data_IF_336543009841
#
_entry.id   IF_336543009841
#
_cell.length_a   1.000
_cell.length_b   1.000
_cell.length_c   1.000
_cell.angle_alpha   90.00
_cell.angle_beta   90.00
_cell.angle_gamma   90.00
#
_symmetry.space_group_name_H-M   'P 1'
#
loop_
_entity.id
_entity.type
_entity.pdbx_description
1 polymer ?
#
# COMPACT_ATOMS: atom_id res chain seq x y z
N UNK A 1 -42.48 73.11 107.27
CA UNK A 1 -41.62 72.33 107.92
C UNK A 1 -40.22 72.99 107.25
N UNK A 2 -39.10 72.13 107.16
CA UNK A 2 -37.73 72.40 106.35
C UNK A 2 -37.96 72.98 105.09
N UNK A 3 -36.45 73.90 104.77
CA UNK A 3 -35.82 74.58 105.32
C UNK A 3 -34.58 74.69 104.53
N UNK A 4 -34.20 76.31 104.11
CA UNK A 4 -33.28 76.44 103.43
C UNK A 4 -32.84 76.12 102.27
N UNK A 5 -31.67 77.11 101.18
CA UNK A 5 -31.04 78.48 101.65
C UNK A 5 -30.99 79.47 100.65
N UNK A 6 -30.87 80.49 100.58
CA UNK A 6 -30.35 81.39 99.58
C UNK A 6 -28.67 81.62 99.58
N UNK A 7 -27.90 81.46 98.24
CA UNK A 7 -26.96 82.96 97.91
C UNK A 7 -26.41 82.64 96.46
N UNK A 8 -26.23 83.54 95.89
CA UNK A 8 -25.78 84.80 95.88
C UNK A 8 -24.12 84.84 95.14
N UNK A 9 -24.05 85.73 94.23
CA UNK A 9 -22.77 86.25 94.05
C UNK A 9 -21.61 85.74 93.60
N UNK A 10 -21.15 86.48 92.65
CA UNK A 10 -19.41 86.83 92.02
C UNK A 10 -18.73 85.54 91.59
N UNK A 11 -17.55 85.72 90.73
CA UNK A 11 -17.30 87.03 89.88
C UNK A 11 -16.04 86.96 89.72
N UNK A 12 -14.99 87.06 88.40
CA UNK A 12 -14.11 86.90 88.19
C UNK A 12 -13.00 85.83 88.20
N UNK A 13 -12.10 85.95 87.51
CA UNK A 13 -10.91 84.43 87.22
C UNK A 13 -11.41 83.29 87.05
N UNK A 14 -10.48 82.22 86.25
CA UNK A 14 -9.31 82.47 85.66
C UNK A 14 -8.52 82.53 84.00
N UNK A 15 -7.81 83.57 83.60
CA UNK A 15 -7.00 82.74 82.52
C UNK A 15 -6.17 81.89 82.37
N UNK A 16 -5.59 81.23 81.23
CA UNK A 16 -4.63 80.94 81.32
C UNK A 16 -5.15 79.19 81.50
N UNK A 17 -4.79 78.52 80.38
CA UNK A 17 -4.64 76.95 79.93
C UNK A 17 -4.57 76.10 79.03
N UNK A 18 -4.66 77.26 77.67
CA UNK A 18 -3.95 77.01 76.45
C UNK A 18 -2.69 77.52 75.85
N UNK A 19 -1.11 77.19 76.43
CA UNK A 19 -0.32 77.32 75.90
C UNK A 19 0.60 76.37 76.17
N UNK A 20 0.50 75.19 76.62
CA UNK A 20 1.54 74.30 77.18
C UNK A 20 1.66 72.96 76.47
N UNK A 21 1.27 73.12 75.13
CA UNK A 21 0.81 71.71 74.41
C UNK A 21 1.50 72.10 73.20
N UNK A 22 2.39 72.75 73.33
CA UNK A 22 3.83 72.31 71.70
C UNK A 22 5.15 72.53 72.66
N UNK A 23 5.45 71.69 72.83
CA UNK A 23 6.79 70.85 73.06
C UNK A 23 6.76 69.86 73.90
N UNK A 24 6.81 68.32 73.78
CA UNK A 24 7.75 67.27 73.67
C UNK A 24 7.45 66.14 72.61
N UNK A 25 7.98 65.88 71.50
CA UNK A 25 9.28 65.06 72.00
C UNK A 25 9.08 63.23 72.52
N UNK A 26 9.41 61.93 72.10
CA UNK A 26 10.43 61.64 70.43
C UNK A 26 9.99 60.27 70.06
N UNK A 27 10.82 60.23 69.15
CA UNK A 27 11.57 59.01 68.14
C UNK A 27 11.32 57.47 68.35
N UNK A 28 12.17 57.45 67.57
CA UNK A 28 12.08 55.72 67.45
C UNK A 28 11.24 54.54 67.48
N UNK A 29 11.32 53.71 66.40
CA UNK A 29 12.67 52.73 65.86
C UNK A 29 12.41 52.55 64.54
N UNK A 30 12.85 52.71 63.64
CA UNK A 30 13.91 51.99 62.72
C UNK A 30 13.98 50.35 62.48
N UNK A 31 14.23 50.39 61.22
CA UNK A 31 15.06 49.02 60.12
C UNK A 31 14.08 49.06 59.00
N UNK A 32 14.82 49.85 57.85
CA UNK A 32 16.41 49.62 57.13
C UNK A 32 16.18 48.02 56.33
N UNK A 33 16.01 48.15 55.37
CA UNK A 33 17.26 47.66 54.10
C UNK A 33 17.79 48.15 52.73
N UNK A 34 18.49 48.77 52.47
CA UNK A 34 18.94 48.90 51.06
C UNK A 34 18.84 47.82 50.06
N UNK A 35 19.12 48.14 49.05
CA UNK A 35 18.95 49.06 47.74
C UNK A 35 19.70 48.20 46.33
N UNK A 36 20.84 48.71 45.54
CA UNK A 36 20.98 50.20 45.04
C UNK A 36 20.44 50.61 43.82
N UNK A 37 20.85 51.82 42.75
CA UNK A 37 20.48 52.64 41.63
C UNK A 37 21.12 52.54 40.27
N UNK A 38 20.61 52.85 39.40
CA UNK A 38 21.50 53.71 38.15
C UNK A 38 19.86 53.83 37.47
N UNK A 39 19.42 55.26 36.81
CA UNK A 39 20.74 55.97 36.30
C UNK A 39 20.57 55.20 34.47
N UNK A 40 20.26 56.18 33.80
CA UNK A 40 20.24 57.71 32.75
C UNK A 40 19.54 57.73 32.53
N UNK A 41 19.07 59.59 31.73
CA UNK A 41 19.03 60.39 30.38
C UNK A 41 17.79 59.52 29.38
N UNK A 42 17.58 60.88 28.29
CA UNK A 42 16.68 60.93 27.61
C UNK A 42 17.03 61.38 26.53
N UNK A 43 16.33 61.65 25.28
CA UNK A 43 15.30 62.59 25.04
C UNK A 43 14.82 62.40 23.40
N UNK A 44 13.64 63.27 23.21
CA UNK A 44 12.75 63.69 21.84
C UNK A 44 11.86 63.16 21.62
N UNK A 45 10.64 63.95 21.46
CA UNK A 45 9.22 64.52 21.43
C UNK A 45 9.84 64.46 19.49
N UNK A 46 8.21 64.86 18.96
CA UNK A 46 6.70 65.81 18.94
C UNK A 46 5.87 65.12 18.77
N UNK A 47 4.65 65.73 19.09
CA UNK A 47 3.30 66.10 18.51
C UNK A 47 2.47 64.82 18.72
N UNK A 48 1.04 65.04 18.87
CA UNK A 48 -0.01 65.94 18.46
C UNK A 48 -0.65 66.73 19.41
N UNK A 49 -1.72 67.56 18.65
CA UNK A 49 -2.32 68.49 19.81
C UNK A 49 -3.90 67.89 19.69
N UNK A 50 -4.45 68.35 21.15
CA UNK A 50 -5.54 68.18 21.50
C UNK A 50 -5.74 69.42 22.97
N UNK A 51 -6.96 70.74 22.62
CA UNK A 51 -7.42 71.13 23.59
C UNK A 51 -8.26 70.75 24.22
N UNK A 52 -7.97 70.91 25.88
CA UNK A 52 -9.47 71.16 26.83
C UNK A 52 -8.96 72.19 27.83
N UNK A 53 -10.12 73.55 27.83
CA UNK A 53 -10.14 74.12 28.76
C UNK A 53 -10.58 74.49 29.71
N UNK A 54 -9.90 74.57 30.84
CA UNK A 54 -10.19 74.34 32.66
C UNK A 54 -11.04 75.38 32.26
N UNK A 55 -12.32 75.56 32.82
CA UNK A 55 -13.25 76.49 32.62
C UNK A 55 -13.32 77.01 34.25
N UNK A 56 -12.78 78.37 34.26
CA UNK A 56 -12.32 79.17 35.57
C UNK A 56 -13.71 79.86 35.82
N UNK A 57 -14.60 78.73 36.97
CA UNK A 57 -15.77 79.47 37.75
C UNK A 57 -15.41 80.63 38.29
N UNK A 58 -15.67 81.82 37.64
CA UNK A 58 -15.61 83.10 38.80
C UNK A 58 -17.30 83.18 39.38
N UNK A 59 -17.48 83.37 40.36
CA UNK A 59 -18.99 83.77 41.20
C UNK A 59 -18.71 84.74 40.81
N UNK A 60 -19.93 85.64 39.73
CA UNK A 60 -20.69 86.69 40.05
C UNK A 60 -21.86 86.54 40.64
N UNK A 61 -21.75 86.72 41.40
CA UNK A 61 -23.33 87.20 42.29
C UNK A 61 -23.21 88.13 43.44
N UNK A 62 -24.63 88.87 43.46
CA UNK A 62 -24.60 89.58 44.38
C UNK A 62 -23.35 91.11 44.82
N UNK A 63 -22.75 91.83 43.30
CA UNK A 63 -22.25 92.93 43.56
C UNK A 63 -23.12 94.14 44.02
N UNK A 64 -24.45 94.18 43.52
CA UNK A 64 -25.30 95.53 44.06
C UNK A 64 -26.02 95.72 45.15
N UNK A 65 -26.12 93.92 45.93
CA UNK A 65 -26.77 94.18 47.29
C UNK A 65 -25.77 93.70 48.62
N UNK A 66 -24.35 94.09 48.07
CA UNK A 66 -23.41 94.10 48.96
C UNK A 66 -23.35 95.36 48.93
N UNK A 67 -23.08 96.69 47.35
CA UNK A 67 -22.89 97.61 47.82
C UNK A 67 -24.33 98.32 48.35
N UNK A 68 -25.42 98.30 48.24
CA UNK A 68 -26.63 98.46 48.77
C UNK A 68 -26.30 98.36 50.23
N UNK A 69 -26.23 97.54 51.10
CA UNK A 69 -25.40 97.17 52.53
C UNK A 69 -24.37 98.46 53.04
N UNK A 70 -23.57 98.21 52.34
CA UNK A 70 -22.18 98.93 52.43
C UNK A 70 -22.85 100.71 52.90
N UNK A 71 -23.35 101.08 51.31
CA UNK A 71 -24.35 102.26 51.37
C UNK A 71 -25.43 102.86 52.77
N UNK A 72 -26.11 101.65 53.05
CA UNK A 72 -27.03 101.72 54.09
C UNK A 72 -26.14 102.06 55.25
N UNK A 73 -25.36 100.94 55.72
CA UNK A 73 -24.38 101.05 56.81
C UNK A 73 -23.80 102.57 57.06
N UNK A 74 -23.11 102.95 55.86
CA UNK A 74 -22.73 104.91 55.49
C UNK A 74 -23.52 105.52 55.92
N UNK A 75 -25.19 105.54 55.98
CA UNK A 75 -26.00 106.30 56.25
C UNK A 75 -26.37 106.22 57.71
N UNK A 76 -26.04 105.40 57.98
CA UNK A 76 -26.68 104.46 59.75
C UNK A 76 -25.84 105.51 60.98
N UNK A 77 -24.55 105.67 60.13
CA UNK A 77 -22.76 106.00 60.61
C UNK A 77 -22.81 107.51 60.92
N UNK A 78 -23.40 107.80 59.50
CA UNK A 78 -23.43 109.41 59.10
C UNK A 78 -24.75 110.08 59.99
N UNK A 79 -26.01 109.29 60.30
CA UNK A 79 -27.27 109.91 61.42
C UNK A 79 -26.67 109.48 62.83
N UNK A 80 -26.13 108.82 63.07
CA UNK A 80 -25.10 108.44 64.22
C UNK A 80 -24.71 109.21 64.51
N UNK A 81 -23.72 110.34 63.57
CA UNK A 81 -23.20 111.05 64.26
C UNK A 81 -23.99 112.61 64.57
N UNK A 82 -24.71 113.25 63.15
CA UNK A 82 -25.53 113.85 63.33
C UNK A 82 -26.32 114.36 64.94
N UNK A 83 -27.30 112.58 65.60
CA UNK A 83 -28.38 112.60 66.73
C UNK A 83 -27.11 112.87 67.91
N UNK A 84 -25.83 112.23 67.88
CA UNK A 84 -24.84 112.75 68.97
C UNK A 84 -24.69 114.56 69.09
N UNK A 85 -24.46 115.03 68.00
CA UNK A 85 -24.32 116.69 67.69
C UNK A 85 -25.81 117.21 68.13
N UNK A 86 -26.84 116.90 67.26
CA UNK A 86 -27.86 117.73 68.32
C UNK A 86 -28.57 117.29 69.66
N UNK A 87 -28.02 116.41 70.28
CA UNK A 87 -28.06 116.03 71.64
C UNK A 87 -26.63 116.68 72.38
N UNK A 88 -25.96 117.21 72.30
CA UNK A 88 -24.57 118.08 72.70
C UNK A 88 -25.44 119.49 72.84
N UNK A 89 -25.72 119.91 71.07
CA UNK A 89 -26.37 121.47 71.00
C UNK A 89 -27.36 121.43 72.37
N UNK A 90 -28.25 120.74 72.19
CA UNK A 90 -29.50 120.61 73.49
C UNK A 90 -29.23 120.68 74.70
N UNK A 91 -27.91 119.66 74.82
CA UNK A 91 -27.58 120.05 76.19
C UNK A 91 -26.79 121.25 76.58
N UNK A 92 -26.06 121.89 75.41
CA UNK A 92 -25.18 123.70 75.74
C UNK A 92 -26.38 124.22 75.81
N UNK A 93 -27.16 124.22 75.06
CA UNK A 93 -28.67 124.87 75.42
C UNK A 93 -29.20 125.27 76.56
N UNK A 94 -29.67 123.92 77.39
CA UNK A 94 -30.21 123.90 78.50
C UNK A 94 -29.21 124.10 79.88
N UNK A 95 -27.92 124.30 79.37
CA UNK A 95 -27.12 124.80 80.38
C UNK A 95 -27.13 126.80 79.91
N UNK A 96 -27.38 126.79 78.90
CA UNK A 96 -27.40 128.63 79.22
C UNK A 96 -28.72 129.01 79.12
N UNK A 97 -30.10 128.27 79.23
CA UNK A 97 -31.08 128.85 80.21
C UNK A 97 -30.36 128.87 81.51
N UNK A 98 -30.45 127.50 82.13
CA UNK A 98 -29.95 127.23 83.54
C UNK A 98 -29.26 128.35 84.10
N UNK A 99 -27.78 128.90 83.37
CA UNK A 99 -27.21 130.48 83.49
C UNK A 99 -28.18 131.29 83.51
N UNK A 100 -28.86 132.17 82.51
CA UNK A 100 -29.36 133.17 82.07
C UNK A 100 -30.93 132.97 83.56
N UNK A 101 -31.03 131.62 83.75
CA UNK A 101 -32.28 132.02 84.96
C UNK A 101 -32.01 131.75 86.20
N UNK A 102 -30.49 131.91 86.50
CA UNK A 102 -29.69 131.39 87.87
C UNK A 102 -29.50 133.10 88.18
N UNK A 103 -28.93 134.03 86.84
CA UNK A 103 -28.60 135.20 86.85
C UNK A 103 -30.09 135.99 86.83
N UNK A 104 -30.99 136.24 86.42
CA UNK A 104 -32.37 136.82 86.22
C UNK A 104 -32.76 136.51 88.12
N UNK A 105 -32.55 135.18 88.78
CA UNK A 105 -33.27 135.41 89.98
C UNK A 105 -32.37 135.95 90.96
N UNK A 106 -30.85 135.91 90.85
CA UNK A 106 -29.99 136.99 91.76
C UNK A 106 -30.26 138.35 91.33
N UNK A 107 -30.60 138.73 90.23
CA UNK A 107 -30.66 140.41 90.04
C UNK A 107 -32.27 140.33 90.52
N UNK A 108 -33.10 139.88 90.14
CA UNK A 108 -34.50 139.98 91.36
C UNK A 108 -34.09 139.82 92.35
N UNK A 109 -33.84 138.90 92.78
CA UNK A 109 -33.60 138.93 94.56
C UNK A 109 -32.66 140.28 95.05
N UNK A 110 -31.71 141.05 94.54
CA UNK A 110 -30.89 142.38 94.56
C UNK A 110 -32.28 143.27 94.25
N UNK A 111 -32.94 143.52 93.29
CA UNK A 111 -33.53 144.67 93.24
C UNK A 111 -34.95 144.49 94.17
N UNK A 112 -35.37 143.29 94.16
CA UNK A 112 -36.33 143.00 95.84
C UNK A 112 -35.47 143.77 96.63
N UNK A 113 -34.73 143.69 97.42
CA UNK A 113 -34.25 143.89 98.48
C UNK A 113 -33.99 145.27 98.54
N UNK A 114 -33.97 146.01 97.68
CA UNK A 114 -33.49 147.41 96.98
C UNK A 114 -35.31 148.45 97.33
N UNK A 115 -35.80 147.07 96.74
CA UNK A 115 -37.35 147.46 96.77
C UNK A 115 -37.64 147.99 98.18
N UNK A 116 -37.62 146.75 99.24
CA UNK A 116 -37.97 146.25 100.35
C UNK A 116 -37.25 147.42 101.33
N UNK A 117 -35.84 148.07 101.07
CA UNK A 117 -34.97 148.67 102.26
C UNK A 117 -35.88 150.31 101.73
N UNK A 118 -36.11 150.92 100.70
CA UNK A 118 -37.09 151.94 100.12
C UNK A 118 -38.48 151.64 100.75
N UNK A 119 -38.99 150.52 100.50
CA UNK A 119 -40.42 150.48 101.63
C UNK A 119 -40.49 150.76 102.86
N UNK A 120 -39.72 150.12 103.48
CA UNK A 120 -38.95 150.54 105.27
C UNK A 120 -38.70 151.44 105.25
N UNK A 121 -38.14 152.36 104.04
CA UNK A 121 -37.59 153.64 104.39
C UNK A 121 -38.82 154.28 104.62
N UNK A 122 -39.93 154.47 103.63
CA UNK A 122 -41.09 155.45 103.17
C UNK A 122 -41.88 155.27 104.61
N UNK A 123 -42.33 154.00 105.04
CA UNK A 123 -42.70 153.61 106.30
C UNK A 123 -42.17 154.11 108.13
N UNK A 124 -41.08 154.40 107.59
CA UNK A 124 -40.32 155.12 109.13
C UNK A 124 -40.87 156.50 108.63
N UNK A 125 -40.93 157.56 107.38
CA UNK A 125 -41.52 158.65 107.70
C UNK A 125 -42.75 158.69 107.79
N UNK A 126 -43.66 157.83 107.26
CA UNK A 126 -45.17 157.79 107.58
C UNK A 126 -45.38 158.00 109.09
N UNK A 127 -44.87 157.61 109.93
CA UNK A 127 -45.08 157.99 110.93
C UNK A 127 -44.34 158.63 111.68
N UNK A 128 -44.35 159.85 111.37
CA UNK A 128 -43.72 160.92 112.17
C UNK A 128 -44.54 162.29 112.23
N UNK A 129 -44.84 162.89 113.00
CA UNK A 129 -45.87 164.14 112.42
C UNK A 129 -45.03 165.24 112.60
N UNK A 130 -45.55 165.84 111.15
CA UNK A 130 -44.91 166.54 110.60
C UNK A 130 -44.17 167.79 110.97
N UNK A 131 -43.24 168.08 110.54
CA UNK A 131 -42.64 169.87 110.95
C UNK A 131 -41.44 170.11 109.94
N UNK A 132 -41.51 169.59 108.50
CA UNK A 132 -40.69 170.38 108.13
C UNK A 132 -41.38 170.24 106.03
N UNK A 133 -40.95 171.46 105.55
CA UNK A 133 -41.53 171.13 103.80
C UNK A 133 -40.30 170.40 103.23
N UNK A 134 -39.45 170.39 103.83
CA UNK A 134 -38.30 169.34 103.20
C UNK A 134 -38.43 167.63 103.38
N UNK A 135 -39.27 167.64 104.58
CA UNK A 135 -39.26 166.14 104.52
C UNK A 135 -40.58 165.46 103.40
N UNK A 136 -41.58 166.69 103.34
CA UNK A 136 -42.53 166.72 102.48
C UNK A 136 -41.87 166.19 100.42
N UNK A 137 -40.98 166.89 100.66
CA UNK A 137 -40.21 166.83 99.26
C UNK A 137 -38.98 165.17 99.64
N UNK A 138 -38.24 164.77 100.54
CA UNK A 138 -37.92 163.63 100.55
C UNK A 138 -39.13 162.50 100.27
N UNK A 139 -39.94 162.89 101.30
CA UNK A 139 -40.94 161.68 100.79
C UNK A 139 -41.61 161.22 99.49
N UNK A 140 -42.19 162.31 98.67
CA UNK A 140 -41.99 162.73 97.29
C UNK A 140 -41.19 161.79 96.17
N UNK A 141 -39.82 162.32 96.88
CA UNK A 141 -38.51 161.91 96.02
C UNK A 141 -38.29 160.32 96.16
N UNK A 142 -38.60 159.84 97.23
CA UNK A 142 -38.53 158.86 97.54
C UNK A 142 -39.82 157.63 96.87
N UNK A 143 -40.82 157.87 97.00
CA UNK A 143 -41.89 157.50 96.26
C UNK A 143 -41.79 157.77 94.90
N UNK A 144 -41.28 158.89 94.64
CA UNK A 144 -40.96 158.46 93.14
C UNK A 144 -39.83 157.45 92.82
N UNK A 145 -38.70 157.36 93.46
CA UNK A 145 -37.53 156.63 93.76
C UNK A 145 -38.24 155.05 93.47
N UNK A 146 -39.01 155.19 94.36
CA UNK A 146 -39.58 153.08 94.47
C UNK A 146 -40.33 153.49 93.15
N UNK A 147 -41.32 154.12 92.59
CA UNK A 147 -41.98 154.02 91.25
C UNK A 147 -41.06 153.95 90.10
N UNK A 148 -39.97 154.56 90.23
CA UNK A 148 -38.61 154.02 89.14
C UNK A 148 -38.05 152.91 89.65
N UNK A 149 -37.78 152.26 90.74
CA UNK A 149 -37.17 150.91 91.05
C UNK A 149 -38.35 149.87 90.87
N UNK A 150 -39.67 150.22 90.69
CA UNK A 150 -40.63 149.52 90.29
C UNK A 150 -40.76 149.40 88.80
N UNK A 151 -40.37 150.57 88.06
CA UNK A 151 -40.44 150.71 86.81
C UNK A 151 -39.36 149.40 86.24
N UNK A 152 -38.65 150.08 86.44
CA UNK A 152 -37.25 149.06 86.26
C UNK A 152 -36.96 147.63 86.48
N UNK A 153 -37.70 147.03 87.50
CA UNK A 153 -38.14 145.51 88.06
C UNK A 153 -38.22 145.31 86.72
N UNK A 154 -39.82 145.89 86.53
CA UNK A 154 -40.29 145.43 85.11
C UNK A 154 -39.93 144.87 84.14
N UNK A 155 -38.92 146.17 83.61
CA UNK A 155 -38.22 146.39 82.20
C UNK A 155 -37.32 145.46 82.52
N UNK A 156 -36.28 145.56 83.43
CA UNK A 156 -34.87 144.65 83.47
C UNK A 156 -35.64 142.65 83.36
N UNK A 157 -37.03 142.68 83.93
CA UNK A 157 -37.22 141.44 84.19
C UNK A 157 -37.80 140.57 82.74
N UNK A 158 -38.52 141.89 81.69
CA UNK A 158 -38.79 140.99 80.34
C UNK A 158 -37.26 141.16 79.73
N UNK A 159 -36.43 141.39 79.31
CA UNK A 159 -35.92 141.15 78.17
C UNK A 159 -35.04 139.37 78.59
N UNK A 160 -34.86 139.06 79.97
CA UNK A 160 -34.25 137.70 79.85
C UNK A 160 -35.41 136.68 80.20
N UNK A 161 -36.76 137.55 80.45
CA UNK A 161 -37.86 136.26 80.28
C UNK A 161 -38.31 136.19 78.71
N UNK A 162 -37.77 137.00 77.74
CA UNK A 162 -38.06 137.05 76.39
C UNK A 162 -36.98 136.15 75.49
N UNK A 163 -35.73 135.95 76.46
CA UNK A 163 -34.74 135.24 75.87
C UNK A 163 -34.69 133.77 76.57
N UNK A 164 -35.31 133.85 77.66
CA UNK A 164 -36.13 132.31 77.83
C UNK A 164 -36.94 131.69 77.40
N UNK A 165 -37.86 132.43 77.10
CA UNK A 165 -38.85 131.66 75.85
C UNK A 165 -38.17 131.55 74.80
N UNK A 166 -37.63 132.47 73.79
CA UNK A 166 -36.71 131.96 72.46
C UNK A 166 -36.03 130.76 72.72
N UNK A 167 -34.97 131.11 73.91
CA UNK A 167 -34.13 129.13 74.18
C UNK A 167 -35.03 128.17 74.83
N UNK A 168 -36.26 128.51 74.96
CA UNK A 168 -37.34 127.34 75.85
C UNK A 168 -37.92 127.12 74.24
N UNK A 169 -37.82 127.92 73.00
CA UNK A 169 -38.30 127.08 71.82
C UNK A 169 -37.53 126.44 70.90
N UNK A 170 -36.41 126.88 70.85
CA UNK A 170 -34.98 126.61 70.34
C UNK A 170 -34.99 125.31 71.05
N UNK A 171 -35.00 125.03 72.27
CA UNK A 171 -34.93 123.51 73.09
C UNK A 171 -35.93 122.48 72.78
N UNK A 172 -37.03 123.29 72.31
CA UNK A 172 -37.97 122.11 71.81
C UNK A 172 -38.25 121.75 70.52
N UNK A 173 -38.02 122.44 69.67
CA UNK A 173 -37.30 122.49 68.44
C UNK A 173 -36.31 121.12 68.56
N UNK A 174 -34.89 121.70 68.74
CA UNK A 174 -34.22 120.45 68.92
C UNK A 174 -34.77 119.52 69.78
N UNK A 175 -35.70 118.93 70.66
CA UNK A 175 -35.57 117.92 71.29
C UNK A 175 -36.74 116.93 69.75
N UNK A 176 -37.80 118.03 69.54
CA UNK A 176 -38.91 117.73 68.18
C UNK A 176 -37.45 116.90 67.23
N UNK A 177 -36.56 117.69 66.82
CA UNK A 177 -35.40 116.83 65.69
C UNK A 177 -35.11 115.82 66.38
N UNK A 178 -34.43 115.69 67.43
CA UNK A 178 -33.43 114.59 67.87
C UNK A 178 -35.22 113.37 68.46
N UNK A 179 -36.14 113.29 68.36
CA UNK A 179 -37.01 112.53 68.52
C UNK A 179 -37.29 111.98 66.82
N UNK A 180 -37.11 112.73 65.84
CA UNK A 180 -37.23 112.14 64.35
C UNK A 180 -36.09 111.40 63.71
N UNK A 181 -34.93 112.17 63.85
CA UNK A 181 -33.18 110.82 64.28
C UNK A 181 -33.46 109.72 64.78
N UNK A 182 -34.38 109.68 65.44
CA UNK A 182 -34.31 108.49 66.64
C UNK A 182 -35.43 107.74 65.83
N UNK A 183 -36.12 107.86 65.41
CA UNK A 183 -36.82 107.13 64.27
C UNK A 183 -36.69 106.94 62.82
N UNK A 184 -36.05 107.61 62.43
CA UNK A 184 -35.43 107.70 61.25
C UNK A 184 -34.30 106.01 61.16
N UNK A 185 -33.41 106.07 62.51
CA UNK A 185 -32.48 105.42 62.88
C UNK A 185 -33.10 104.30 62.78
N UNK A 186 -33.95 104.15 63.82
CA UNK A 186 -35.11 102.62 64.02
C UNK A 186 -35.24 102.04 62.89
N UNK A 187 -35.69 102.97 61.90
CA UNK A 187 -36.23 102.62 60.15
C UNK A 187 -34.83 101.60 59.09
N UNK A 188 -34.06 102.52 59.37
CA UNK A 188 -32.67 101.71 58.99
C UNK A 188 -32.25 100.76 59.36
N UNK A 189 -32.00 100.66 60.80
CA UNK A 189 -31.95 99.53 61.54
C UNK A 189 -32.71 98.46 61.23
N UNK A 190 -33.81 98.80 60.81
CA UNK A 190 -34.63 97.19 60.26
C UNK A 190 -34.74 97.07 58.80
N UNK A 191 -34.45 98.03 57.99
CA UNK A 191 -33.70 97.75 56.53
C UNK A 191 -32.66 96.86 56.60
N UNK A 192 -32.02 96.93 56.71
CA UNK A 192 -30.06 96.60 56.99
C UNK A 192 -30.64 95.52 57.89
N UNK A 193 -31.22 95.24 58.58
CA UNK A 193 -31.71 93.51 59.31
C UNK A 193 -32.17 92.89 58.20
N UNK A 194 -32.85 93.68 57.55
CA UNK A 194 -34.18 92.81 56.36
C UNK A 194 -33.18 92.73 54.97
N UNK A 195 -32.04 93.21 54.63
CA UNK A 195 -31.23 93.06 53.51
C UNK A 195 -29.86 92.18 54.34
N UNK A 196 -29.72 92.18 55.10
CA UNK A 196 -28.34 91.64 55.45
C UNK A 196 -29.24 89.93 56.18
N UNK A 197 -30.55 89.34 55.84
CA UNK A 197 -31.56 88.57 56.40
C UNK A 197 -31.91 87.83 55.11
N UNK A 198 -31.69 88.80 54.08
CA UNK A 198 -31.74 88.24 52.33
C UNK A 198 -30.47 88.03 51.65
N UNK A 199 -29.42 88.71 52.20
CA UNK A 199 -27.84 88.43 51.45
C UNK A 199 -27.53 86.68 52.19
N UNK A 200 -27.86 86.57 53.56
CA UNK A 200 -27.97 85.64 54.09
C UNK A 200 -28.82 84.45 53.71
N UNK A 201 -29.79 84.45 52.64
CA UNK A 201 -31.07 83.12 52.66
C UNK A 201 -31.36 83.20 50.53
N UNK A 202 -30.37 83.53 50.28
CA UNK A 202 -29.98 82.94 48.63
C UNK A 202 -29.45 81.79 48.47
N UNK A 203 -29.86 80.69 47.66
CA UNK A 203 -29.96 79.47 47.53
C UNK A 203 -28.23 78.90 47.60
N UNK A 204 -27.87 78.87 48.58
CA UNK A 204 -26.48 78.23 48.35
C UNK A 204 -26.94 76.80 48.41
N UNK A 205 -28.24 76.21 49.39
CA UNK A 205 -28.37 74.66 49.98
C UNK A 205 -28.94 74.31 48.26
N UNK A 206 -30.07 75.11 47.65
CA UNK A 206 -30.33 74.90 46.83
C UNK A 206 -29.59 74.45 45.03
N UNK A 207 -28.01 75.55 44.73
CA UNK A 207 -27.58 75.63 44.25
C UNK A 207 -26.31 74.31 43.84
N UNK A 208 -26.35 73.97 45.37
CA UNK A 208 -24.93 72.80 45.83
C UNK A 208 -25.73 71.86 45.25
N UNK A 209 -27.02 71.39 45.74
CA UNK A 209 -27.93 70.35 44.87
C UNK A 209 -28.07 70.27 43.70
N UNK A 210 -28.08 71.41 42.92
CA UNK A 210 -28.28 71.10 41.45
C UNK A 210 -26.53 70.66 41.21
N UNK A 211 -25.38 71.07 41.57
CA UNK A 211 -24.10 71.16 41.36
C UNK A 211 -23.55 69.47 41.67
N UNK A 212 -24.53 68.47 42.53
CA UNK A 212 -23.89 68.01 42.94
C UNK A 212 -24.80 66.59 42.40
N UNK A 213 -26.05 67.29 41.76
CA UNK A 213 -26.61 65.96 40.48
C UNK A 213 -25.98 65.96 39.65
N UNK A 214 -25.49 67.43 39.03
CA UNK A 214 -24.91 67.56 37.69
C UNK A 214 -23.44 66.95 37.89
N UNK A 215 -22.67 67.08 38.95
CA UNK A 215 -21.54 66.18 39.12
C UNK A 215 -21.91 65.16 39.04
N UNK A 216 -22.90 64.38 39.55
CA UNK A 216 -23.44 62.65 39.49
C UNK A 216 -23.71 62.03 38.07
N UNK A 217 -24.47 63.02 37.35
CA UNK A 217 -24.86 63.06 36.03
C UNK A 217 -23.45 62.71 34.94
N UNK A 218 -22.49 63.32 35.23
CA UNK A 218 -21.64 63.56 34.20
C UNK A 218 -20.63 62.20 34.71
N UNK A 219 -20.60 62.43 36.03
CA UNK A 219 -19.76 60.60 36.72
C UNK A 219 -20.55 59.59 36.05
N UNK A 220 -21.60 59.83 36.18
CA UNK A 220 -22.87 58.36 35.46
C UNK A 220 -22.05 58.64 33.98
N UNK A 221 -22.74 59.03 33.21
CA UNK A 221 -21.89 59.49 31.77
C UNK A 221 -20.89 59.20 31.48
N UNK A 222 -20.05 59.74 32.38
CA UNK A 222 -18.51 59.45 31.79
C UNK A 222 -18.35 57.81 32.07
N UNK A 223 -18.67 56.95 33.59
CA UNK A 223 -18.47 55.73 33.50
C UNK A 223 -19.33 54.82 32.44
N UNK A 224 -20.57 55.41 32.21
CA UNK A 224 -20.98 54.32 31.21
C UNK A 224 -20.32 55.23 29.52
N UNK A 225 -19.96 56.02 29.48
CA UNK A 225 -18.79 56.23 28.34
C UNK A 225 -17.24 55.69 28.33
N UNK A 226 -17.02 55.34 29.64
CA UNK A 226 -15.87 54.83 29.45
C UNK A 226 -16.23 53.11 29.30
N UNK A 227 -17.48 52.30 29.99
CA UNK A 227 -17.68 50.98 29.78
C UNK A 227 -17.96 50.90 28.16
N UNK A 228 -18.59 51.81 27.46
CA UNK A 228 -18.74 51.89 26.09
C UNK A 228 -17.40 51.46 25.65
N UNK A 229 -16.41 52.89 25.58
CA UNK A 229 -15.28 52.78 24.63
C UNK A 229 -14.48 51.37 25.25
N UNK A 230 -14.36 50.56 26.71
CA UNK A 230 -13.91 49.20 26.41
C UNK A 230 -14.76 47.99 25.63
N UNK A 231 -16.17 48.34 25.76
CA UNK A 231 -17.02 47.38 24.72
C UNK A 231 -16.76 47.67 23.21
N UNK A 232 -16.06 48.77 22.68
CA UNK A 232 -15.88 49.05 21.44
C UNK A 232 -14.24 48.89 21.02
N UNK A 233 -13.62 48.85 22.33
CA UNK A 233 -12.09 48.16 22.05
C UNK A 233 -12.17 46.53 21.92
N UNK A 234 -12.83 45.91 22.87
CA UNK A 234 -13.12 44.55 22.79
C UNK A 234 -13.82 44.01 21.35
N UNK A 235 -14.67 44.42 21.13
CA UNK A 235 -15.26 44.36 19.63
C UNK A 235 -13.97 44.47 18.62
N UNK A 236 -13.40 46.01 18.64
CA UNK A 236 -11.85 45.75 17.50
C UNK A 236 -11.40 44.55 17.59
N UNK A 237 -10.66 44.44 18.78
CA UNK A 237 -9.52 43.55 19.42
C UNK A 237 -10.42 41.84 18.37
N UNK A 238 -11.88 41.45 18.59
CA UNK A 238 -12.41 40.56 17.73
C UNK A 238 -12.64 40.37 16.67
N UNK A 239 -12.76 41.78 16.24
CA UNK A 239 -12.97 41.70 14.35
C UNK A 239 -11.60 42.10 14.20
N UNK A 240 -10.36 42.11 14.58
CA UNK A 240 -9.12 42.04 14.17
C UNK A 240 -9.01 40.78 13.99
N UNK A 241 -9.21 39.92 15.04
CA UNK A 241 -8.92 38.49 15.41
C UNK A 241 -9.08 37.76 14.11
N UNK A 242 -10.85 38.14 13.51
CA UNK A 242 -11.86 37.51 12.93
C UNK A 242 -11.36 38.10 11.28
N UNK A 243 -10.68 39.32 10.63
CA UNK A 243 -9.85 39.68 9.82
C UNK A 243 -8.41 38.73 9.67
N UNK A 244 -8.11 38.74 10.58
CA UNK A 244 -6.61 37.60 10.45
C UNK A 244 -7.22 35.88 10.25
N UNK A 245 -8.23 35.36 11.02
CA UNK A 245 -8.05 34.23 10.10
C UNK A 245 -8.59 34.31 8.83
N UNK A 246 -9.69 35.33 8.76
CA UNK A 246 -10.02 35.23 7.08
C UNK A 246 -9.15 35.36 6.30
N UNK A 247 -7.68 36.13 6.60
CA UNK A 247 -6.70 36.23 5.94
C UNK A 247 -5.93 34.69 5.84
N UNK A 248 -5.87 34.41 6.90
CA UNK A 248 -5.03 33.02 6.93
C UNK A 248 -5.95 32.01 6.20
N UNK A 249 -7.06 31.36 5.82
CA UNK A 249 -8.20 31.00 5.38
C UNK A 249 -8.24 31.47 3.63
N UNK A 250 -8.02 32.65 3.50
CA UNK A 250 -7.92 33.09 1.89
C UNK A 250 -6.55 32.99 1.43
N UNK A 251 -4.91 32.66 2.09
CA UNK A 251 -4.34 32.30 2.34
C UNK A 251 -4.08 30.72 1.53
N UNK A 252 -4.88 29.63 1.81
CA UNK A 252 -4.99 28.51 2.37
C UNK A 252 -5.63 28.12 0.90
N UNK A 253 -6.67 28.76 0.94
CA UNK A 253 -7.27 28.47 -0.82
C UNK A 253 -7.02 28.15 -1.97
N UNK A 254 -6.04 28.62 -2.25
CA UNK A 254 -4.99 28.89 -3.93
C UNK A 254 -4.34 27.80 -3.35
N UNK A 255 -3.58 27.32 -2.30
CA UNK A 255 -2.46 26.02 -1.86
C UNK A 255 -3.58 24.53 -2.29
N UNK A 256 -4.74 24.57 -1.57
CA UNK A 256 -5.38 23.53 -1.58
C UNK A 256 -5.88 23.54 -3.31
N UNK A 257 -6.44 24.97 -3.83
CA UNK A 257 -6.77 24.91 -5.30
C UNK A 257 -5.61 24.40 -6.08
N UNK A 258 -4.80 24.36 -5.73
CA UNK A 258 -3.30 23.62 -6.39
C UNK A 258 -2.79 22.00 -6.01
N UNK A 259 -3.12 21.73 -5.02
CA UNK A 259 -3.53 20.22 -4.79
C UNK A 259 -4.69 19.29 -5.11
N UNK A 260 -5.75 20.28 -5.51
CA UNK A 260 -6.82 19.53 -5.99
C UNK A 260 -6.48 19.83 -7.30
N UNK A 261 -6.04 20.18 -7.59
CA UNK A 261 -5.82 20.40 -9.45
C UNK A 261 -4.38 18.93 -9.92
N UNK A 262 -3.38 19.28 -8.84
CA UNK A 262 -2.56 17.92 -8.71
C UNK A 262 -3.13 16.75 -8.14
N UNK A 263 -3.72 16.47 -7.48
CA UNK A 263 -4.74 15.36 -7.53
C UNK A 263 -5.51 14.77 -8.96
N UNK A 264 -6.11 15.83 -9.19
CA UNK A 264 -7.06 15.42 -10.58
C UNK A 264 -5.94 15.41 -11.77
N UNK A 265 -4.83 15.64 -12.08
CA UNK A 265 -3.94 15.07 -12.81
C UNK A 265 -3.39 13.72 -12.80
N UNK A 266 -2.81 13.63 -11.29
CA UNK A 266 -2.50 12.18 -10.86
C UNK A 266 -3.74 10.72 -11.00
N UNK A 267 -5.20 11.80 -10.63
CA UNK A 267 -6.02 10.62 -11.35
C UNK A 267 -6.41 10.23 -12.45
N UNK A 268 -6.29 11.52 -13.23
CA UNK A 268 -5.93 11.27 -14.87
C UNK A 268 -5.29 10.34 -15.46
N UNK A 269 -3.74 10.99 -14.89
CA UNK A 269 -2.42 9.36 -15.16
C UNK A 269 -3.04 8.45 -15.01
N UNK A 270 -3.50 8.10 -13.65
CA UNK A 270 -3.94 6.38 -12.82
C UNK A 270 -4.65 6.08 -13.82
N UNK A 271 -5.74 6.65 -14.45
CA UNK A 271 -7.02 6.24 -14.58
C UNK A 271 -6.59 5.66 -16.46
N UNK A 272 -5.56 6.50 -17.31
CA UNK A 272 -4.73 6.10 -18.26
C UNK A 272 -4.02 4.89 -18.17
N UNK A 273 -3.03 4.64 -17.10
CA UNK A 273 -2.53 3.29 -16.78
C UNK A 273 -3.40 2.18 -16.69
N UNK A 274 -4.42 2.41 -15.87
CA UNK A 274 -5.53 1.66 -15.79
C UNK A 274 -6.50 0.72 -17.03
N UNK A 275 -6.54 2.11 -17.88
CA UNK A 275 -6.46 1.25 -19.34
C UNK A 275 -5.82 0.83 -19.90
N UNK A 276 -4.70 0.64 -19.74
CA UNK A 276 -3.29 0.63 -20.32
C UNK A 276 -3.42 -1.02 -19.78
N UNK A 277 -3.13 -0.86 -18.69
CA UNK A 277 -3.13 -2.78 -18.12
C UNK A 277 -4.33 -3.53 -18.69
N UNK A 278 -5.30 -2.86 -18.13
CA UNK A 278 -6.76 -3.62 -18.26
C UNK A 278 -6.34 -4.11 -20.12
N UNK A 279 -5.82 -3.65 -21.13
CA UNK A 279 -5.60 -4.07 -22.46
C UNK A 279 -4.58 -4.99 -22.57
N UNK A 280 -3.61 -5.09 -21.89
CA UNK A 280 -2.53 -5.88 -21.62
C UNK A 280 -3.18 -7.12 -20.83
N UNK A 281 -4.02 -6.99 -20.20
CA UNK A 281 -4.38 -8.29 -19.46
C UNK A 281 -5.71 -9.18 -20.44
N UNK A 282 -6.32 -8.29 -21.48
CA UNK A 282 -6.51 -8.58 -22.21
C UNK A 282 -5.94 -9.76 -23.43
N UNK A 283 -4.98 -9.22 -24.07
CA UNK A 283 -4.12 -9.44 -24.62
C UNK A 283 -3.53 -11.11 -24.26
N UNK A 284 -3.12 -10.79 -22.95
CA UNK A 284 -2.71 -11.91 -22.07
C UNK A 284 -3.19 -13.32 -22.15
N UNK A 285 -4.55 -13.04 -21.90
CA UNK A 285 -6.01 -13.68 -21.67
C UNK A 285 -6.08 -14.97 -23.28
N UNK A 286 -5.78 -13.61 -24.54
CA UNK A 286 -5.78 -14.14 -25.62
C UNK A 286 -4.46 -15.17 -25.90
N UNK A 287 -3.06 -14.47 -25.27
CA UNK A 287 -2.10 -15.92 -25.39
C UNK A 287 -2.47 -16.52 -24.55
N UNK A 288 -2.92 -16.63 -23.57
CA UNK A 288 -3.09 -17.76 -22.78
C UNK A 288 -4.05 -19.01 -23.59
N UNK A 289 -5.81 -17.97 -23.98
CA UNK A 289 -6.19 -19.17 -24.88
C UNK A 289 -5.20 -20.01 -26.12
N UNK A 290 -4.80 -19.04 -26.91
CA UNK A 290 -3.83 -19.57 -27.43
C UNK A 290 -2.74 -20.57 -27.36
N UNK A 291 -2.02 -20.61 -26.24
CA UNK A 291 -1.39 -21.71 -25.80
C UNK A 291 -2.30 -22.77 -24.98
N UNK A 292 -3.02 -22.59 -24.83
CA UNK A 292 -3.69 -23.68 -24.30
C UNK A 292 -4.05 -24.29 -25.60
N UNK A 293 -4.52 -23.70 -26.70
CA UNK A 293 -5.05 -24.50 -27.96
C UNK A 293 -3.66 -24.90 -28.54
N UNK A 294 -2.84 -24.53 -28.89
CA UNK A 294 -1.11 -25.62 -28.84
C UNK A 294 -1.03 -26.22 -27.91
N UNK A 295 -1.29 -26.27 -26.71
CA UNK A 295 -1.08 -27.02 -25.97
C UNK A 295 -1.43 -29.24 -26.02
N UNK A 296 -3.34 -28.41 -26.65
CA UNK A 296 -4.65 -29.43 -27.02
C UNK A 296 -3.64 -30.06 -28.52
N UNK A 297 -2.88 -29.59 -29.40
CA UNK A 297 -2.62 -29.88 -31.18
C UNK A 297 -1.54 -30.14 -30.82
N UNK A 298 -0.41 -30.61 -29.61
CA UNK A 298 0.55 -31.12 -28.68
C UNK A 298 -0.13 -32.77 -28.78
N UNK A 299 -0.84 -32.49 -27.69
CA UNK A 299 -1.24 -33.87 -26.66
C UNK A 299 -2.21 -34.62 -28.11
N UNK A 300 -2.81 -33.81 -28.77
CA UNK A 300 -3.95 -34.54 -30.11
C UNK A 300 -2.36 -35.48 -30.98
N UNK A 301 -1.27 -34.31 -31.56
CA UNK A 301 0.23 -35.36 -32.14
C UNK A 301 0.77 -36.49 -31.27
N UNK A 302 0.79 -36.16 -30.27
CA UNK A 302 1.29 -37.08 -29.29
C UNK A 302 0.74 -38.59 -29.61
N UNK A 303 -0.47 -38.35 -28.90
CA UNK A 303 -1.58 -39.57 -28.95
C UNK A 303 -1.62 -39.91 -31.09
N UNK A 304 -1.59 -39.47 -31.85
CA UNK A 304 -0.86 -39.88 -33.06
C UNK A 304 0.21 -40.72 -33.44
N UNK A 305 1.43 -39.92 -32.73
CA UNK A 305 2.64 -40.49 -32.20
C UNK A 305 2.60 -41.66 -32.25
N UNK A 306 2.22 -41.86 -31.08
CA UNK A 306 1.72 -43.36 -30.29
C UNK A 306 0.75 -44.03 -31.10
N UNK A 307 0.07 -44.09 -31.75
CA UNK A 307 -0.76 -44.96 -32.65
C UNK A 307 0.30 -45.54 -33.66
N UNK A 308 1.09 -44.47 -34.44
CA UNK A 308 1.84 -44.65 -35.52
C UNK A 308 3.04 -45.39 -34.85
N UNK A 309 3.54 -45.45 -33.97
CA UNK A 309 4.83 -46.29 -33.40
C UNK A 309 4.08 -47.25 -33.22
N UNK A 310 3.31 -47.75 -32.46
CA UNK A 310 2.40 -49.10 -32.29
C UNK A 310 2.20 -49.83 -33.15
N UNK A 311 1.64 -48.97 -34.51
CA UNK A 311 1.65 -49.62 -36.02
C UNK A 311 2.84 -50.11 -36.60
N UNK A 312 3.94 -49.31 -36.33
CA UNK A 312 5.12 -49.74 -37.28
C UNK A 312 5.80 -51.08 -36.00
N UNK A 313 5.38 -51.21 -34.68
CA UNK A 313 6.04 -52.41 -33.94
C UNK A 313 5.09 -53.67 -34.18
N UNK A 314 4.02 -53.70 -34.51
CA UNK A 314 2.90 -54.63 -35.20
C UNK A 314 3.46 -54.74 -36.45
N UNK A 315 3.57 -53.85 -37.55
CA UNK A 315 4.71 -54.51 -38.75
C UNK A 315 5.86 -55.26 -38.60
N UNK A 316 6.46 -54.89 -37.68
CA UNK A 316 8.32 -54.83 -37.50
C UNK A 316 7.91 -56.19 -37.07
N UNK A 317 6.73 -57.24 -36.50
CA UNK A 317 6.37 -58.02 -35.49
C UNK A 317 6.16 -59.50 -37.23
N UNK A 318 5.38 -58.60 -37.52
CA UNK A 318 4.55 -59.53 -38.82
C UNK A 318 5.64 -59.55 -40.11
N UNK A 319 6.85 -59.11 -40.41
CA UNK A 319 7.82 -58.66 -41.12
C UNK A 319 8.64 -59.65 -40.44
N UNK A 320 8.75 -60.06 -39.28
CA UNK A 320 9.75 -61.03 -38.83
C UNK A 320 8.71 -62.35 -38.48
N UNK A 321 7.92 -62.44 -38.30
CA UNK A 321 7.13 -63.72 -38.51
C UNK A 321 7.08 -63.95 -40.11
N UNK A 322 7.37 -63.28 -40.93
CA UNK A 322 7.04 -63.75 -42.54
C UNK A 322 8.94 -63.93 -42.80
N UNK A 323 10.13 -63.20 -42.59
CA UNK A 323 10.87 -63.96 -42.26
C UNK A 323 11.48 -65.49 -42.33
N UNK A 324 10.83 -65.50 -40.53
CA UNK A 324 10.86 -66.91 -39.95
C UNK A 324 10.27 -68.01 -41.22
N UNK A 325 9.17 -67.80 -41.51
CA UNK A 325 7.99 -68.20 -42.44
C UNK A 325 8.89 -68.48 -44.01
N UNK A 326 9.45 -67.70 -44.45
CA UNK A 326 10.26 -68.10 -45.53
C UNK A 326 11.74 -68.82 -45.52
N UNK A 327 12.37 -68.34 -44.26
CA UNK A 327 13.69 -69.38 -43.96
C UNK A 327 13.06 -70.87 -43.70
N UNK A 328 12.15 -71.31 -43.20
CA UNK A 328 11.29 -72.78 -43.15
C UNK A 328 11.18 -72.90 -44.43
N UNK A 329 10.44 -71.95 -45.23
CA UNK A 329 10.03 -72.93 -46.83
C UNK A 329 11.89 -72.91 -47.37
N UNK A 330 12.60 -71.97 -47.39
CA UNK A 330 13.78 -72.13 -48.11
C UNK A 330 14.61 -73.48 -47.24
N UNK A 331 14.58 -73.69 -46.49
CA UNK A 331 14.91 -74.94 -45.72
C UNK A 331 14.46 -76.50 -46.63
N UNK A 332 13.41 -76.24 -46.13
CA UNK A 332 12.08 -77.20 -46.82
C UNK A 332 12.48 -77.52 -48.69
N UNK A 333 12.74 -76.37 -49.19
CA UNK A 333 12.99 -76.50 -50.43
C UNK A 333 14.11 -76.95 -50.76
N UNK A 334 15.55 -76.16 -50.24
CA UNK A 334 16.78 -76.87 -50.13
C UNK A 334 16.74 -78.52 -49.85
N UNK A 335 15.59 -79.27 -49.00
CA UNK A 335 15.10 -80.79 -48.62
C UNK A 335 15.05 -80.93 -50.35
N UNK A 336 13.84 -80.31 -50.25
CA UNK A 336 13.29 -81.32 -52.13
C UNK A 336 14.19 -81.24 -52.74
N UNK A 337 14.80 -80.10 -53.04
CA UNK A 337 16.10 -79.85 -54.33
C UNK A 337 17.42 -81.62 -54.17
N UNK A 338 17.83 -81.81 -52.65
CA UNK A 338 18.77 -82.63 -52.36
C UNK A 338 17.98 -84.02 -52.49
N UNK A 339 16.67 -84.11 -52.03
CA UNK A 339 15.98 -85.42 -52.69
C UNK A 339 15.81 -85.52 -54.31
N UNK A 340 15.30 -84.31 -55.03
CA UNK A 340 15.16 -84.51 -56.28
C UNK A 340 16.51 -84.78 -56.75
N UNK A 341 17.95 -84.49 -56.64
CA UNK A 341 19.29 -84.39 -56.93
C UNK A 341 19.34 -86.16 -57.05
N UNK A 342 19.11 -86.51 -55.42
CA UNK A 342 19.50 -87.91 -54.89
C UNK A 342 18.65 -88.80 -56.15
N UNK A 343 17.34 -88.67 -56.36
CA UNK A 343 16.15 -89.16 -57.52
C UNK A 343 16.89 -89.18 -58.73
N UNK A 344 17.30 -87.94 -59.34
CA UNK A 344 17.77 -88.28 -60.26
C UNK A 344 19.06 -89.00 -60.97
N UNK A 345 19.81 -89.26 -59.71
CA UNK A 345 21.07 -89.22 -59.59
C UNK A 345 20.44 -91.40 -59.26
N UNK A 346 19.82 -91.87 -58.30
CA UNK A 346 19.30 -93.10 -58.39
C UNK A 346 18.74 -93.54 -60.27
N UNK A 347 18.12 -92.41 -61.09
CA UNK A 347 17.36 -92.84 -62.00
C UNK A 347 18.87 -93.01 -63.21
N UNK A 348 19.69 -92.31 -62.95
CA UNK A 348 20.97 -92.38 -63.59
C UNK A 348 21.41 -93.90 -63.16
N UNK A 349 21.54 -94.15 -62.05
CA UNK A 349 21.94 -95.31 -62.18
C UNK A 349 21.45 -96.58 -62.22
N UNK A 350 20.12 -96.40 -61.92
CA UNK A 350 19.42 -97.63 -62.60
C UNK A 350 19.38 -97.64 -64.61
N UNK A 351 19.77 -95.99 -65.52
CA UNK A 351 19.63 -96.35 -66.37
C UNK A 351 20.89 -96.58 -66.84
N UNK A 352 22.24 -96.75 -66.23
CA UNK A 352 23.15 -97.17 -66.62
C UNK A 352 23.49 -98.66 -66.54
N UNK A 353 22.86 -99.52 -65.30
CA UNK A 353 22.86 -100.42 -65.18
C UNK A 353 22.11 -101.26 -65.89
N UNK A 354 20.58 -101.00 -66.40
CA UNK A 354 20.16 -101.41 -67.32
C UNK A 354 21.08 -101.38 -68.81
N UNK A 355 21.41 -100.57 -69.22
CA UNK A 355 22.29 -100.98 -70.15
C UNK A 355 23.01 -101.60 -69.97
N UNK A 356 23.86 -101.93 -69.42
CA UNK A 356 24.72 -103.23 -68.76
C UNK A 356 24.14 -104.55 -68.45
N UNK A 357 23.16 -104.39 -68.11
CA UNK A 357 22.34 -105.59 -68.13
C UNK A 357 22.06 -106.14 -69.42
N UNK A 358 21.38 -105.13 -70.21
CA UNK A 358 20.75 -104.98 -71.54
C UNK A 358 22.50 -105.87 -72.59
N UNK A 359 22.98 -104.76 -72.29
CA UNK A 359 24.71 -105.37 -73.07
C UNK A 359 25.06 -106.63 -72.84
N UNK A 360 25.18 -106.85 -71.76
CA UNK A 360 25.40 -108.37 -71.09
C UNK A 360 24.46 -109.74 -71.13
N UNK A 361 22.83 -109.38 -71.83
CA UNK A 361 21.68 -109.92 -72.05
C UNK A 361 22.05 -110.15 -73.93
N UNK A 362 22.64 -109.39 -74.19
CA UNK A 362 22.70 -109.53 -75.94
C UNK A 362 24.08 -110.44 -75.93
N UNK A 363 25.37 -110.33 -75.32
CA UNK A 363 26.20 -110.89 -75.46
C UNK A 363 25.90 -112.40 -75.12
N UNK A 364 25.08 -112.66 -74.09
CA UNK A 364 24.68 -114.31 -73.94
C UNK A 364 23.96 -114.66 -75.06
N UNK A 365 22.97 -113.89 -75.29
CA UNK A 365 22.72 -114.32 -76.67
C UNK A 365 23.04 -114.33 -78.00
N UNK A 366 24.40 -113.47 -78.13
CA UNK A 366 25.41 -114.19 -79.48
C UNK A 366 25.97 -115.04 -79.01
N UNK A 367 26.29 -115.94 -77.63
CA UNK A 367 27.09 -116.58 -77.21
C UNK A 367 26.69 -117.82 -77.34
N UNK A 368 24.82 -117.96 -77.25
CA UNK A 368 24.02 -118.99 -77.43
C UNK A 368 23.91 -119.42 -79.13
N UNK A 369 23.56 -118.32 -79.81
CA UNK A 369 23.85 -119.00 -81.20
C UNK A 369 25.24 -118.99 -81.46
N UNK A 370 26.41 -118.57 -81.24
CA UNK A 370 27.56 -119.09 -81.71
C UNK A 370 27.78 -120.85 -81.34
N UNK A 371 27.21 -121.15 -80.04
CA UNK A 371 27.34 -122.15 -79.46
C UNK A 371 26.23 -123.24 -80.11
N UNK A 372 25.10 -122.64 -80.35
CA UNK A 372 24.15 -123.71 -81.46
C UNK A 372 24.71 -123.95 -82.67
N UNK A 373 25.53 -122.77 -83.52
CA UNK A 373 26.29 -123.18 -84.74
C UNK A 373 28.12 -124.56 -84.39
N UNK A 374 28.12 -123.95 -83.28
CA UNK A 374 29.48 -124.83 -83.24
C UNK A 374 28.67 -126.42 -82.96
N UNK A 375 27.82 -126.55 -81.92
CA UNK A 375 26.91 -127.80 -81.81
C UNK A 375 26.36 -128.63 -82.96
N UNK A 376 25.61 -127.42 -83.89
CA UNK A 376 24.99 -127.96 -85.07
C UNK A 376 26.62 -128.39 -86.05
N UNK A 377 27.18 -127.48 -86.57
CA UNK A 377 28.77 -128.01 -87.15
C UNK A 377 29.45 -129.24 -86.51
N UNK A 378 29.19 -129.72 -85.57
CA UNK A 378 30.22 -130.63 -84.59
C UNK A 378 28.90 -131.65 -84.66
N UNK A 379 27.86 -131.76 -85.08
CA UNK A 379 26.28 -132.70 -85.53
C UNK A 379 27.09 -133.12 -86.86
N UNK A 380 27.15 -132.35 -87.52
CA UNK A 380 27.66 -132.47 -89.28
C UNK A 380 28.45 -132.85 -89.25
N UNK A 381 30.26 -133.06 -88.58
CA UNK A 381 31.18 -133.41 -88.48
C UNK A 381 31.01 -134.87 -88.05
N UNK A 382 30.20 -135.38 -86.67
CA UNK A 382 30.20 -136.67 -86.41
C UNK A 382 29.42 -137.56 -87.49
N UNK A 383 28.25 -136.69 -88.17
CA UNK A 383 27.67 -137.62 -89.64
C UNK A 383 28.27 -137.54 -90.67
N UNK A 384 29.41 -136.85 -90.85
CA UNK A 384 30.56 -137.00 -91.94
C UNK A 384 31.24 -137.99 -91.62
N UNK A 385 31.96 -138.26 -90.19
CA UNK A 385 32.57 -139.45 -89.66
C UNK A 385 31.71 -140.46 -89.79
N UNK A 386 30.45 -140.61 -89.30
CA UNK A 386 29.81 -142.33 -89.26
C UNK A 386 29.48 -142.08 -90.92
N UNK A 387 29.14 -141.49 -92.06
CA UNK A 387 28.80 -141.45 -93.33
C UNK A 387 30.53 -142.60 -93.51
N UNK A 388 31.43 -141.97 -93.51
CA UNK A 388 32.41 -142.55 -93.40
C UNK A 388 32.77 -143.89 -93.49
N UNK A 389 33.06 -144.13 -91.64
CA UNK A 389 32.99 -144.99 -90.94
C UNK A 389 32.04 -146.26 -91.46
N UNK A 390 30.93 -145.95 -91.89
CA UNK A 390 29.71 -146.90 -92.58
C UNK A 390 30.15 -147.36 -93.75
N UNK A 391 30.77 -146.20 -94.73
CA UNK A 391 31.12 -146.39 -96.30
C UNK A 391 32.73 -147.48 -96.08
N UNK A 392 33.33 -146.99 -94.87
CA UNK A 392 34.47 -147.82 -94.78
C UNK A 392 33.74 -149.53 -94.31
N UNK A 393 33.22 -149.44 -93.89
CA UNK A 393 32.33 -150.90 -93.12
C UNK A 393 31.99 -151.48 -94.40
N UNK A 394 31.06 -150.63 -94.91
CA UNK A 394 30.18 -151.41 -96.79
C UNK A 394 31.86 -151.90 -97.52
N UNK A 395 32.75 -151.50 -97.20
CA UNK A 395 33.69 -151.46 -98.41
C UNK A 395 34.57 -152.54 -97.71
N UNK A 396 34.70 -152.57 -96.54
CA UNK A 396 35.75 -154.04 -95.52
C UNK A 396 34.63 -155.31 -95.84
N UNK A 397 33.18 -155.77 -95.86
CA UNK A 397 32.41 -156.02 -95.97
C UNK A 397 32.45 -156.62 -97.31
N UNK A 398 32.39 -155.43 -98.26
CA UNK A 398 32.79 -156.02 -99.90
C UNK A 398 34.25 -157.25 -100.49
N UNK A 399 35.03 -156.19 -99.68
CA UNK A 399 36.48 -156.88 -99.48
C UNK A 399 36.55 -158.33 -98.71
N UNK A 400 35.99 -158.96 -98.07
CA UNK A 400 35.31 -159.97 -97.25
C UNK A 400 35.01 -160.90 -97.98
N UNK A 401 33.41 -160.30 -98.85
CA UNK A 401 32.92 -161.32 -99.56
C UNK A 401 33.51 -161.95 -101.07
N UNK A 402 34.67 -160.95 -101.34
CA UNK A 402 35.42 -160.72 -102.76
C UNK A 402 36.49 -162.12 -102.04
N UNK A 403 36.83 -161.77 -100.80
CA UNK A 403 37.84 -162.91 -100.64
C UNK A 403 37.16 -164.15 -100.20
N UNK A 404 35.93 -164.11 -99.98
CA UNK A 404 34.92 -165.30 -100.10
C UNK A 404 35.38 -166.29 -100.66
N UNK A 405 34.06 -165.00 -102.28
CA UNK A 405 34.66 -166.19 -103.36
C UNK A 405 35.83 -166.35 -103.91
N UNK A 406 37.04 -165.55 -103.93
CA UNK A 406 38.40 -166.42 -104.31
C UNK A 406 38.55 -167.85 -103.47
N UNK A 407 38.47 -168.03 -102.57
CA UNK A 407 38.16 -168.77 -101.35
C UNK A 407 36.86 -170.21 -102.24
N UNK A 408 36.00 -169.75 -102.48
CA UNK A 408 35.22 -170.86 -103.50
C UNK A 408 35.72 -170.92 -104.50
N UNK A 409 36.03 -170.23 -105.30
CA UNK A 409 36.86 -170.45 -106.68
C UNK A 409 38.14 -171.49 -106.73
N UNK A 410 39.06 -171.07 -105.57
CA UNK A 410 40.10 -171.82 -105.47
C UNK A 410 39.89 -173.13 -105.20
N UNK A 411 38.70 -173.61 -103.94
CA UNK A 411 38.07 -174.61 -103.68
C UNK A 411 37.92 -175.76 -104.98
N UNK A 412 36.61 -174.79 -105.52
CA UNK A 412 35.91 -175.57 -106.55
C UNK A 412 37.71 -175.85 -107.77
N UNK A 413 38.32 -175.13 -107.83
CA UNK A 413 39.91 -175.53 -108.76
C UNK A 413 40.20 -177.00 -108.17
N UNK A 414 40.44 -176.67 -106.59
CA UNK A 414 40.98 -178.12 -106.08
C UNK A 414 39.87 -179.16 -106.52
N UNK A 415 38.73 -179.41 -106.28
CA UNK A 415 38.08 -180.45 -106.65
C UNK A 415 38.12 -180.79 -108.03
N UNK A 416 37.97 -180.03 -108.67
CA UNK A 416 38.27 -180.52 -110.41
C UNK A 416 39.74 -180.82 -110.32
N UNK A 417 40.47 -180.60 -110.22
CA UNK A 417 42.16 -181.26 -109.82
C UNK A 417 41.86 -182.28 -109.17
N UNK A 418 41.51 -182.70 -108.13
CA UNK A 418 41.30 -184.03 -107.67
C UNK A 418 40.08 -184.62 -108.13
N UNK A 419 39.25 -184.47 -109.05
CA UNK A 419 38.72 -185.18 -109.87
C UNK A 419 39.63 -185.30 -111.76
N UNK A 420 40.31 -185.06 -111.81
CA UNK A 420 41.34 -185.10 -113.04
C UNK A 420 42.18 -186.37 -112.19
N UNK A 421 43.09 -186.00 -111.00
CA UNK A 421 43.75 -187.28 -110.55
C UNK A 421 43.12 -188.54 -109.89
N UNK A 422 41.54 -188.58 -110.06
CA UNK A 422 40.83 -190.18 -109.92
C UNK A 422 40.72 -190.23 -111.20
N UNK A 423 40.80 -189.93 -112.15
CA UNK A 423 40.15 -190.11 -113.72
C UNK A 423 41.82 -190.89 -113.80
N UNK A 424 43.02 -190.02 -113.77
CA UNK A 424 44.49 -190.66 -113.99
C UNK A 424 44.73 -192.03 -113.15
N UNK A 425 44.43 -192.05 -111.73
CA UNK A 425 44.37 -193.27 -110.93
C UNK A 425 43.20 -194.20 -111.36
N UNK A 426 42.66 -194.27 -112.04
CA UNK A 426 41.50 -194.95 -112.33
C UNK A 426 42.23 -195.82 -114.02
N UNK A 427 42.62 -194.77 -114.63
CA UNK A 427 43.64 -195.08 -116.16
C UNK A 427 44.92 -196.06 -115.72
N UNK A 428 45.41 -195.81 -114.83
CA UNK A 428 46.74 -196.40 -114.37
C UNK A 428 46.21 -197.92 -113.73
N UNK A 429 45.05 -197.85 -112.86
CA UNK A 429 44.46 -199.03 -112.56
C UNK A 429 44.51 -199.62 -113.98
N UNK A 430 43.93 -199.43 -114.58
CA UNK A 430 43.53 -200.20 -115.78
C UNK A 430 44.41 -201.07 -116.77
N UNK A 431 45.65 -200.49 -116.87
CA UNK A 431 46.17 -200.08 -117.35
C UNK A 431 47.21 -201.47 -116.78
N UNK A 432 47.37 -201.13 -115.62
CA UNK A 432 48.24 -202.01 -114.64
C UNK A 432 47.66 -203.74 -114.80
N UNK A 433 46.20 -203.58 -114.33
CA UNK A 433 45.30 -204.90 -114.57
C UNK A 433 45.74 -205.53 -116.18
N UNK A 434 46.24 -205.30 -117.08
CA UNK A 434 45.99 -205.51 -118.66
C UNK A 434 47.59 -205.96 -118.57
N UNK A 435 48.34 -205.42 -117.78
CA UNK A 435 49.91 -205.74 -117.69
C UNK A 435 50.21 -207.03 -117.18
N UNK A 436 49.00 -207.11 -115.70
CA UNK A 436 49.33 -208.47 -115.28
C UNK A 436 48.68 -209.36 -116.12
N UNK A 437 47.29 -209.41 -116.88
CA UNK A 437 46.95 -210.42 -117.67
C UNK A 437 48.03 -210.24 -118.73
N UNK A 438 48.68 -209.72 -119.12
CA UNK A 438 50.07 -209.78 -120.35
C UNK A 438 50.76 -210.45 -119.58
N UNK A 439 51.25 -210.68 -118.64
CA UNK A 439 52.51 -211.11 -117.63
C UNK A 439 52.02 -212.67 -117.29
N UNK A 440 50.43 -213.00 -117.08
CA UNK A 440 50.28 -214.56 -117.15
C UNK A 440 50.28 -215.47 -118.66
N UNK A 441 50.20 -213.97 -119.33
CA UNK A 441 49.60 -215.20 -120.53
C UNK A 441 51.18 -215.34 -121.21
N UNK A 442 51.98 -214.68 -121.04
CA UNK A 442 53.48 -215.00 -121.16
C UNK A 442 54.21 -216.23 -120.34
N UNK A 443 53.89 -216.06 -119.08
CA UNK A 443 53.88 -217.07 -118.17
C UNK A 443 53.84 -218.39 -118.49
N UNK A 444 52.29 -218.48 -118.74
CA UNK A 444 51.89 -219.85 -119.70
C UNK A 444 52.35 -220.16 -121.06
N UNK A 445 52.88 -219.51 -121.52
CA UNK A 445 53.82 -219.38 -123.00
C UNK A 445 54.97 -220.32 -122.46
N UNK A 446 55.61 -219.51 -121.57
CA UNK A 446 57.04 -220.26 -120.97
C UNK A 446 57.12 -221.43 -120.27
N UNK A 447 55.81 -221.82 -119.59
CA UNK A 447 55.56 -223.27 -119.24
C UNK A 447 55.45 -224.49 -120.32
N UNK A 448 55.04 -223.77 -120.83
CA UNK A 448 54.31 -225.06 -122.56
C UNK A 448 55.75 -225.40 -122.93
N UNK A 449 56.60 -224.34 -123.08
CA UNK A 449 58.08 -224.04 -123.64
C UNK A 449 58.93 -224.84 -123.00
N UNK A 450 59.01 -224.94 -121.45
CA UNK A 450 60.04 -225.52 -120.65
C UNK A 450 59.58 -227.02 -120.71
N UNK A 451 58.56 -227.52 -120.62
CA UNK A 451 57.88 -228.98 -120.72
C UNK A 451 58.31 -229.46 -121.55
N UNK A 452 58.81 -229.08 -123.07
CA UNK A 452 58.99 -230.00 -123.95
C UNK A 452 60.41 -230.19 -124.01
N UNK A 453 61.53 -229.28 -123.17
CA UNK A 453 62.80 -229.20 -123.71
C UNK A 453 63.87 -230.11 -122.55
N UNK A 454 63.14 -230.66 -121.69
CA UNK A 454 63.76 -231.45 -120.23
C UNK A 454 63.61 -232.99 -120.50
N UNK A 455 63.36 -233.42 -122.34
CA UNK A 455 63.68 -235.07 -122.37
C UNK A 455 65.01 -235.56 -122.79
N UNK A 456 65.61 -234.94 -123.30
CA UNK A 456 67.29 -234.99 -124.13
C UNK A 456 68.27 -234.16 -123.81
N UNK A 457 69.38 -234.53 -122.68
CA UNK A 457 70.44 -234.34 -123.00
C UNK A 457 70.95 -232.56 -122.60
N UNK A 458 72.03 -232.72 -121.92
CA UNK A 458 72.87 -231.79 -121.96
C UNK A 458 73.10 -230.93 -121.22
N UNK A 459 74.13 -230.27 -120.13
CA UNK A 459 74.55 -229.22 -119.47
C UNK A 459 75.44 -228.62 -119.63
N UNK A 460 75.42 -227.34 -119.28
CA UNK A 460 76.58 -225.72 -119.96
C UNK A 460 75.97 -224.75 -118.74
N UNK A 461 76.65 -223.69 -118.86
CA UNK A 461 76.94 -222.71 -117.81
C UNK A 461 76.97 -221.33 -118.45
N UNK A 462 77.23 -220.44 -117.85
CA UNK A 462 78.22 -219.12 -117.93
C UNK A 462 76.66 -217.79 -117.86
N UNK A 463 76.87 -217.01 -117.19
CA UNK A 463 76.84 -215.90 -116.78
C UNK A 463 76.27 -214.42 -117.76
N UNK A 464 75.80 -213.01 -118.18
CA UNK A 464 76.81 -212.22 -117.31
C UNK A 464 75.95 -210.78 -117.41
N UNK A 465 76.62 -209.59 -116.21
CA UNK A 465 76.57 -208.37 -116.77
C UNK A 465 75.53 -207.54 -116.97
N UNK A 466 74.77 -206.40 -116.60
CA UNK A 466 75.76 -205.03 -116.07
C UNK A 466 75.92 -203.55 -116.44
N UNK A 467 76.02 -202.47 -115.46
CA UNK A 467 75.75 -201.22 -115.86
C UNK A 467 74.68 -200.47 -116.59
N UNK A 468 75.40 -198.80 -116.78
CA UNK A 468 75.44 -197.86 -115.59
C UNK A 468 75.11 -196.36 -115.77
N UNK A 469 75.25 -195.32 -114.80
CA UNK A 469 75.12 -194.00 -115.12
C UNK A 469 73.58 -193.11 -115.17
N UNK A 470 73.50 -192.17 -115.07
CA UNK A 470 74.06 -190.54 -114.28
C UNK A 470 73.02 -189.47 -114.79
N UNK A 471 72.96 -188.23 -114.73
CA UNK A 471 72.86 -187.79 -113.17
C UNK A 471 72.78 -186.14 -112.98
N UNK A 472 72.24 -185.27 -112.08
CA UNK A 472 72.01 -183.50 -112.12
C UNK A 472 70.89 -183.17 -112.24
N UNK A 473 70.58 -181.59 -111.77
CA UNK A 473 71.52 -181.34 -111.07
C UNK A 473 69.90 -180.51 -109.50
N UNK A 474 70.40 -179.52 -109.09
CA UNK A 474 70.00 -178.88 -107.68
C UNK A 474 68.54 -177.42 -108.35
N UNK A 475 68.70 -176.58 -107.21
CA UNK A 475 68.69 -176.03 -105.69
C UNK A 475 67.51 -175.77 -104.93
N UNK A 476 68.00 -175.71 -103.30
CA UNK A 476 66.97 -175.67 -102.65
C UNK A 476 65.42 -175.49 -102.49
#
# INVERSE_FOLDING_TARGET
>A
MATKRKKKKDGWFFTKSILDEINELSDEVIEERVGPMAQKEHPVEPKDDSEQKVYQLKPKQNEPATRALEEENQQLKEQQAVLEQTKQELLNKQNEITTVTKKLMAQKEQLLKERTQLTERLASYENQPAVSEEQTKEHQRLEEALKQAQAQLEAQSRQPQEEVAQLTKELQELRTRLEQLTQERQTLLAQNNQLTNQLNQQPLTSQTQMTQQEEQQLKEEKDALSEALYRAHSDIIHLQGQVEEEQQLSQQVPQLKQELKDQQAIYQSLKKQFTTVSQEAAKLREAEALNNKLQQQVQAADEQAMILARQLTEKDQLIHSQRQQLLQKEEAAQTLQTQMAQLEQQVTDAQTAYRAEKEHAQLMEEQFYSLQEETAAKQEEVSKILLSAKKQGDQTILEAQQQAEQLILAAKQRAVTMEEHAQQLANELMTSKQDVLTLYQQLQEKVDQFAQNIASQGPQTITKEGDSHESSPTFN
#
